data_IF_479319955161
#
_entry.id   IF_479319955161
#
_cell.length_a   1.000
_cell.length_b   1.000
_cell.length_c   1.000
_cell.angle_alpha   90.00
_cell.angle_beta   90.00
_cell.angle_gamma   90.00
#
_symmetry.space_group_name_H-M   'P 1'
#
loop_
_entity.id
_entity.type
_entity.pdbx_description
1 polymer ?
#
# COMPACT_ATOMS: atom_id res chain seq x y z
N UNK A 1 16.49 6.02 22.66
CA UNK A 1 16.02 5.38 21.07
C UNK A 1 15.88 3.99 21.04
N UNK A 2 14.51 3.67 20.39
CA UNK A 2 13.99 2.11 20.41
C UNK A 2 14.74 1.32 19.36
N UNK A 3 15.33 0.23 20.16
CA UNK A 3 16.19 -0.88 18.86
C UNK A 3 14.80 -1.84 18.22
N UNK A 4 14.53 -2.04 16.65
CA UNK A 4 13.61 -2.77 16.23
C UNK A 4 14.48 -4.16 16.29
N UNK A 5 13.40 -5.37 16.29
CA UNK A 5 13.88 -6.40 16.13
C UNK A 5 13.02 -6.88 14.90
N UNK A 6 13.71 -7.74 14.07
CA UNK A 6 13.03 -8.36 13.16
C UNK A 6 13.36 -10.14 13.39
N UNK A 7 12.26 -10.97 13.42
CA UNK A 7 12.23 -12.42 13.11
C UNK A 7 11.73 -12.71 12.07
N UNK A 8 12.75 -13.38 11.48
CA UNK A 8 12.27 -14.19 10.20
C UNK A 8 11.95 -15.65 10.45
N UNK A 9 11.64 -15.82 9.01
CA UNK A 9 10.36 -17.34 8.70
C UNK A 9 11.37 -18.40 9.42
N UNK A 10 12.56 -18.83 9.56
CA UNK A 10 12.96 -19.57 10.42
C UNK A 10 13.23 -19.51 11.99
N UNK A 11 12.99 -18.61 12.44
CA UNK A 11 13.17 -18.00 13.79
C UNK A 11 14.40 -17.79 14.20
N UNK A 12 15.07 -17.10 13.08
CA UNK A 12 16.47 -16.27 13.28
C UNK A 12 15.95 -14.39 14.04
N UNK A 13 16.56 -14.74 14.49
CA UNK A 13 16.36 -12.79 14.87
C UNK A 13 17.43 -11.75 15.00
N UNK A 14 16.80 -11.09 14.12
CA UNK A 14 18.09 -10.12 14.10
C UNK A 14 17.41 -8.39 14.14
N UNK A 15 18.56 -7.62 14.55
CA UNK A 15 18.12 -6.38 14.49
C UNK A 15 18.04 -5.31 13.09
N UNK A 16 17.17 -4.72 13.11
CA UNK A 16 16.62 -4.17 11.99
C UNK A 16 17.81 -2.70 11.86
N UNK A 17 18.16 -2.52 10.38
CA UNK A 17 19.42 -1.36 10.65
C UNK A 17 18.30 -0.13 10.34
N UNK A 18 17.44 0.17 10.11
CA UNK A 18 16.71 1.19 10.19
C UNK A 18 15.30 0.83 10.64
N UNK A 19 14.77 2.16 10.66
CA UNK A 19 13.40 2.34 10.78
C UNK A 19 12.88 2.32 9.59
N UNK A 20 12.95 2.62 8.08
CA UNK A 20 12.81 2.28 7.16
C UNK A 20 12.28 0.90 6.16
N UNK A 21 13.81 0.62 6.96
CA UNK A 21 13.34 -1.26 6.86
C UNK A 21 11.89 -2.13 7.05
N UNK A 22 12.43 -1.54 8.16
CA UNK A 22 10.77 -2.12 9.33
C UNK A 22 9.50 -1.65 8.30
N UNK A 23 9.48 -0.17 8.56
CA UNK A 23 8.39 0.29 7.62
C UNK A 23 8.20 -0.29 6.02
N UNK A 24 9.28 -0.56 5.60
CA UNK A 24 8.72 -0.98 4.44
C UNK A 24 8.52 -2.71 4.08
N UNK A 25 8.91 -3.68 4.96
CA UNK A 25 8.10 -4.59 5.27
C UNK A 25 7.28 -4.62 5.75
N UNK A 26 6.70 -3.86 6.83
CA UNK A 26 5.39 -4.21 7.05
C UNK A 26 4.47 -3.15 5.83
N UNK A 27 4.83 -2.84 5.73
CA UNK A 27 3.74 -1.74 4.56
C UNK A 27 3.71 -3.09 2.98
N UNK A 28 4.56 -3.96 2.88
CA UNK A 28 4.58 -4.96 1.85
C UNK A 28 3.70 -5.59 2.56
N UNK A 29 3.86 -6.34 3.50
CA UNK A 29 3.02 -7.69 4.19
C UNK A 29 1.61 -6.90 4.25
N UNK A 30 1.08 -6.08 4.36
CA UNK A 30 -0.01 -5.35 4.47
C UNK A 30 -0.97 -5.21 2.99
N UNK A 31 0.11 -4.42 2.15
CA UNK A 31 -0.21 -4.58 0.70
C UNK A 31 -0.98 -6.27 -0.25
N UNK A 32 -0.05 -7.24 0.64
CA UNK A 32 -0.87 -8.63 0.44
C UNK A 32 -1.68 -8.50 1.01
N UNK A 33 -2.46 -8.21 1.77
CA UNK A 33 -3.67 -8.72 2.76
C UNK A 33 -4.80 -7.89 1.64
N UNK A 34 -4.78 -6.79 0.64
CA UNK A 34 -5.82 -6.02 0.20
C UNK A 34 -6.16 -7.18 -1.05
N UNK A 35 -7.27 -7.52 -1.11
CA UNK A 35 -7.39 -8.48 -2.45
C UNK A 35 -7.77 -8.11 -3.71
N UNK A 36 -7.59 -8.71 -4.78
CA UNK A 36 -7.77 -8.10 -6.49
C UNK A 36 -9.37 -7.89 -6.35
N UNK A 37 -9.88 -6.74 -6.54
CA UNK A 37 -10.89 -6.40 -6.30
C UNK A 37 -11.45 -5.43 -5.26
N UNK A 38 -10.71 -5.46 -4.35
CA UNK A 38 -10.80 -4.59 -2.95
C UNK A 38 -9.22 -3.09 -3.16
N UNK A 39 -9.42 -2.53 -2.55
CA UNK A 39 -8.42 -1.21 -2.60
C UNK A 39 -8.38 -0.96 -0.94
N UNK A 40 -7.78 -0.15 -0.28
CA UNK A 40 -7.49 0.45 0.74
C UNK A 40 -6.59 1.63 0.80
N UNK A 41 -6.66 2.33 1.82
CA UNK A 41 -6.44 4.13 1.34
C UNK A 41 -5.03 4.52 2.26
N UNK A 42 -4.04 5.33 1.83
CA UNK A 42 -2.79 5.89 2.44
C UNK A 42 -3.63 6.19 3.95
N UNK A 43 -4.19 6.76 4.18
CA UNK A 43 -5.01 6.91 5.68
C UNK A 43 -5.12 5.36 6.39
N UNK A 44 -5.01 4.39 5.59
CA UNK A 44 -5.48 2.93 6.48
C UNK A 44 -4.21 2.64 6.91
N UNK A 45 -3.25 2.57 5.56
CA UNK A 45 -1.93 1.84 6.08
C UNK A 45 -1.54 3.00 6.68
N UNK A 46 -1.85 4.23 7.12
CA UNK A 46 -0.61 5.14 7.73
C UNK A 46 -0.82 4.89 9.35
N UNK A 47 -2.39 4.46 9.47
CA UNK A 47 -2.65 4.26 10.98
C UNK A 47 -2.26 3.14 11.16
N UNK A 48 -1.87 2.20 10.61
CA UNK A 48 -1.09 0.43 11.15
C UNK A 48 -0.01 0.66 11.21
N UNK A 49 0.91 1.74 10.39
CA UNK A 49 2.02 2.08 11.01
C UNK A 49 2.23 2.92 11.38
N UNK A 50 1.75 3.83 12.29
CA UNK A 50 2.09 5.34 12.93
C UNK A 50 2.47 6.00 12.25
N UNK A 51 2.33 6.24 11.16
CA UNK A 51 3.26 7.47 10.32
C UNK A 51 1.94 8.08 9.56
N UNK A 52 2.94 9.30 8.98
CA UNK A 52 1.59 10.17 8.14
C UNK A 52 1.03 9.69 6.69
N UNK A 53 0.38 10.15 6.39
CA UNK A 53 0.06 9.28 5.12
C UNK A 53 0.86 9.98 3.65
N UNK A 54 1.09 11.35 3.78
CA UNK A 54 2.07 11.19 2.72
C UNK A 54 3.55 10.52 2.95
N UNK A 55 4.13 10.45 4.03
CA UNK A 55 5.03 8.93 4.05
C UNK A 55 4.96 7.71 3.50
N UNK A 56 3.54 7.47 3.59
CA UNK A 56 2.97 6.10 2.94
C UNK A 56 3.20 6.07 1.43
N UNK A 57 3.05 6.86 1.22
CA UNK A 57 3.09 7.78 -0.32
C UNK A 57 4.61 7.58 -0.87
N UNK A 58 5.67 8.02 0.25
CA UNK A 58 6.09 8.19 0.08
C UNK A 58 7.63 6.80 -0.33
N UNK A 59 6.93 5.86 0.11
CA UNK A 59 7.51 4.30 0.68
C UNK A 59 7.06 3.67 -0.66
N UNK A 60 5.66 3.75 -0.87
CA UNK A 60 5.18 3.01 -2.11
C UNK A 60 5.50 3.66 -3.44
N UNK A 61 6.16 4.90 -3.94
CA UNK A 61 6.55 5.13 -5.25
C UNK A 61 8.34 4.23 -5.67
N UNK A 62 8.94 3.87 -4.02
CA UNK A 62 10.09 3.03 -4.26
C UNK A 62 9.95 1.55 -4.28
N UNK A 63 8.63 0.77 -4.20
CA UNK A 63 8.33 -0.49 -4.34
C UNK A 63 8.97 -0.96 -5.92
N UNK A 64 9.90 -1.47 -5.86
CA UNK A 64 10.77 -2.29 -6.63
C UNK A 64 9.99 -3.19 -7.47
N UNK A 65 8.86 -3.87 -6.77
CA UNK A 65 7.91 -4.76 -7.92
C UNK A 65 6.66 -4.61 -7.84
N UNK A 66 6.23 -3.14 -8.66
CA UNK A 66 4.54 -3.24 -8.84
C UNK A 66 4.07 -4.52 -9.57
N UNK A 67 2.91 -4.34 -8.86
CA UNK A 67 1.65 -5.51 -9.54
C UNK A 67 1.59 -6.62 -8.60
N UNK A 68 2.96 -7.29 -8.28
CA UNK A 68 3.23 -8.47 -7.42
C UNK A 68 3.01 -7.92 -5.98
N UNK A 69 3.74 -6.67 -5.87
CA UNK A 69 3.50 -6.15 -4.13
C UNK A 69 2.21 -5.27 -5.03
N UNK A 70 1.12 -4.94 -4.55
CA UNK A 70 0.02 -4.33 -5.32
C UNK A 70 -0.41 -3.08 -4.69
N UNK A 71 0.72 -2.38 -5.18
CA UNK A 71 0.71 -0.49 -4.77
C UNK A 71 -0.43 0.16 -5.47
N UNK A 72 -0.91 -0.55 -6.13
CA UNK A 72 -1.85 0.01 -6.90
C UNK A 72 -3.60 -0.02 -6.43
N UNK A 73 -3.52 -1.03 -5.38
CA UNK A 73 -4.83 -0.82 -4.57
C UNK A 73 -4.43 0.05 -3.56
N UNK A 74 -4.22 0.68 -3.45
CA UNK A 74 -4.21 2.15 -2.59
C UNK A 74 -4.43 3.42 -3.22
N UNK A 75 -5.44 3.88 -2.44
CA UNK A 75 -5.64 4.81 -3.45
C UNK A 75 -6.13 5.97 -1.79
N UNK A 76 -6.51 7.47 -2.38
CA UNK A 76 -6.94 8.39 -1.29
C UNK A 76 -8.32 7.99 -0.46
N UNK A 77 -8.94 8.71 0.56
CA UNK A 77 -9.19 8.64 1.31
C UNK A 77 -10.76 8.56 1.13
N UNK A 78 -10.95 10.14 -0.30
CA UNK A 78 -12.22 10.66 -1.08
C UNK A 78 -12.27 9.06 -1.95
N UNK A 79 -11.55 8.28 -2.22
CA UNK A 79 -11.60 7.12 -3.42
C UNK A 79 -11.19 7.77 -4.61
N UNK A 80 -9.83 8.95 -4.94
CA UNK A 80 -9.36 9.07 -5.72
C UNK A 80 -8.05 8.42 -6.05
N UNK A 81 -7.87 8.32 -7.37
CA UNK A 81 -6.53 7.50 -7.15
C UNK A 81 -5.06 7.49 -6.63
N UNK A 82 -5.06 9.03 -6.42
CA UNK A 82 -3.90 9.10 -6.22
C UNK A 82 -2.60 9.12 -7.40
N UNK A 83 -1.61 9.16 -7.16
CA UNK A 83 -0.52 8.68 -7.91
C UNK A 83 -0.18 7.19 -8.54
N UNK A 84 0.37 7.02 -9.47
CA UNK A 84 0.98 5.92 -9.53
C UNK A 84 2.64 6.17 -10.32
N UNK A 85 3.62 5.09 -9.69
CA UNK A 85 4.51 5.24 -10.76
C UNK A 85 5.02 3.92 -10.95
N UNK A 86 5.25 3.33 -11.96
CA UNK A 86 5.69 2.18 -12.78
C UNK A 86 7.19 2.75 -14.12
N UNK A 87 7.88 1.94 -13.40
CA UNK A 87 9.07 2.15 -13.74
C UNK A 87 9.71 3.35 -13.90
N UNK A 88 9.23 4.01 -13.11
CA UNK A 88 10.01 5.40 -12.50
C UNK A 88 8.89 6.73 -13.32
N UNK A 89 7.98 5.97 -14.06
CA UNK A 89 6.95 7.00 -14.52
C UNK A 89 5.89 6.93 -14.04
N UNK A 90 5.24 8.36 -14.07
CA UNK A 90 3.84 8.24 -13.39
C UNK A 90 3.03 7.69 -14.50
N UNK A 91 1.67 7.22 -14.39
CA UNK A 91 1.17 6.52 -15.00
C UNK A 91 -0.41 5.83 -14.18
N UNK A 92 -0.65 6.85 -14.36
CA UNK A 92 -2.46 7.29 -13.66
C UNK A 92 -3.47 6.50 -13.87
N UNK A 93 -3.48 6.32 -15.73
CA UNK A 93 -3.92 5.47 -16.28
C UNK A 93 -4.12 3.93 -16.27
N UNK A 94 -2.96 3.15 -16.02
CA UNK A 94 -2.38 1.71 -16.17
C UNK A 94 -2.97 1.80 -14.46
N UNK A 95 -2.85 2.27 -13.42
CA UNK A 95 -3.44 2.26 -12.26
C UNK A 95 -5.25 1.65 -12.28
N UNK A 96 -5.56 2.61 -13.21
CA UNK A 96 -7.25 2.72 -13.43
C UNK A 96 -7.14 1.36 -14.03
N UNK A 97 -6.75 1.20 -15.18
CA UNK A 97 -6.72 -0.14 -15.72
C UNK A 97 -6.59 -1.37 -14.72
N UNK A 98 -6.35 -1.38 -14.34
CA UNK A 98 -5.63 -2.69 -13.48
C UNK A 98 -6.74 -2.35 -12.08
N UNK A 99 -7.07 -1.47 -11.80
CA UNK A 99 -8.52 -1.54 -10.72
C UNK A 99 -9.60 -1.59 -11.41
N UNK A 100 -9.79 -1.63 -12.26
CA UNK A 100 -11.24 -2.07 -13.13
C UNK A 100 -10.93 -3.48 -13.68
N UNK A 101 -10.07 -4.07 -14.17
CA UNK A 101 -9.69 -5.10 -14.93
C UNK A 101 -10.10 -6.21 -13.28
N UNK A 102 -9.45 -5.72 -12.44
CA UNK A 102 -9.82 -6.39 -10.92
C UNK A 102 -11.21 -6.55 -10.41
N UNK A 103 -12.04 -6.00 -11.41
CA UNK A 103 -13.26 -5.54 -10.81
C UNK A 103 -13.59 -4.58 -9.97
N UNK A 104 -13.18 -3.57 -10.07
CA UNK A 104 -13.09 -2.37 -8.85
C UNK A 104 -13.64 -1.29 -9.44
N UNK A 105 -15.09 -1.16 -9.14
CA UNK A 105 -16.29 0.16 -9.50
C UNK A 105 -16.01 1.21 -9.20
N UNK A 106 -15.65 2.06 -10.28
CA UNK A 106 -15.24 4.06 -10.30
C UNK A 106 -16.93 4.36 -10.16
N UNK A 107 -17.25 4.97 -9.79
CA UNK A 107 -17.98 6.62 -10.37
C UNK A 107 -17.55 7.84 -9.99
N UNK A 108 -17.72 8.68 -11.50
CA UNK A 108 -16.65 10.62 -11.24
C UNK A 108 -15.50 10.37 -10.59
N UNK A 109 -14.68 8.92 -11.40
CA UNK A 109 -13.01 9.39 -11.00
C UNK A 109 -13.06 8.74 -9.81
N UNK A 110 -13.34 8.32 -8.54
CA UNK A 110 -13.88 7.82 -7.48
C UNK A 110 -13.57 6.39 -7.52
N UNK A 111 -12.99 5.48 -6.71
CA UNK A 111 -13.43 4.32 -6.44
C UNK A 111 -15.20 4.59 -5.23
N UNK A 112 -15.90 3.51 -5.88
CA UNK A 112 -17.24 3.75 -4.80
C UNK A 112 -16.69 2.52 -3.22
N UNK A 113 -17.42 3.82 -2.46
CA UNK A 113 -16.88 3.12 -0.88
C UNK A 113 -16.64 1.59 -0.13
N UNK A 114 -17.91 0.66 -1.33
CA UNK A 114 -18.00 -0.20 -0.76
C UNK A 114 -16.91 -1.33 -1.03
N UNK A 115 -16.13 -0.74 -1.78
CA UNK A 115 -14.68 -1.40 -2.57
C UNK A 115 -13.15 -1.14 -1.50
N UNK A 116 -13.42 -0.11 -0.82
CA UNK A 116 -12.88 0.08 0.05
C UNK A 116 -12.66 -0.25 1.04
N UNK A 117 -11.35 -0.88 2.27
CA UNK A 117 -11.15 -1.48 2.98
C UNK A 117 -10.24 -0.76 4.03
N UNK A 118 -10.96 -0.48 4.84
CA UNK A 118 -10.44 0.88 6.10
C UNK A 118 -9.78 -0.08 7.03
N UNK A 119 -10.07 -1.32 7.48
CA UNK A 119 -9.55 -1.84 8.48
C UNK A 119 -8.87 -3.12 8.39
N UNK A 120 -7.87 -3.06 7.94
CA UNK A 120 -6.71 -4.00 7.47
C UNK A 120 -5.93 -5.04 8.72
N UNK A 121 -6.48 -4.39 9.59
CA UNK A 121 -6.19 -5.50 10.90
C UNK A 121 -7.66 -4.80 11.76
N UNK A 122 -8.01 -5.95 12.51
CA UNK A 122 -9.11 -5.67 13.61
C UNK A 122 -8.39 -6.07 14.99
#
# INVERSE_FOLDING_TARGET
MVTTILVSRNGEVRKAENTYEVLNDVLTALLQLVPPGNVTTYKALARVLGIHPRYVGILIKKNPKPIVVPCHRVVRSDGRLGGYTLNGRKDIHFKEKLLITEGVVMRDGRVIKDFIIDNLIT
#
